data_IF_967808084101
#
_entry.id   IF_967808084101
#
_cell.length_a   1.000
_cell.length_b   1.000
_cell.length_c   1.000
_cell.angle_alpha   90.00
_cell.angle_beta   90.00
_cell.angle_gamma   90.00
#
_symmetry.space_group_name_H-M   'P 1'
#
loop_
_entity.id
_entity.type
_entity.pdbx_description
1 polymer ?
#
# COMPACT_ATOMS: atom_id res chain seq x y z
N UNK A 1 14.47 -6.52 1.24
CA UNK A 1 15.16 -5.07 1.18
C UNK A 1 13.96 -3.90 1.14
N UNK A 2 13.91 -2.65 1.71
CA UNK A 2 13.37 -1.68 1.66
C UNK A 2 13.28 -0.78 0.03
N UNK A 3 11.21 -1.28 0.15
CA UNK A 3 11.68 -0.60 -1.21
C UNK A 3 10.94 0.38 -1.17
N UNK A 4 12.22 1.78 -1.98
CA UNK A 4 11.43 3.13 -2.22
C UNK A 4 10.28 3.18 -3.12
N UNK A 5 9.87 2.26 -4.15
CA UNK A 5 9.05 2.33 -4.62
C UNK A 5 7.88 0.94 -4.22
N UNK A 6 6.45 1.26 -4.67
CA UNK A 6 5.44 -0.11 -4.12
C UNK A 6 5.78 -0.99 -5.21
N UNK A 7 5.50 -2.13 -5.17
CA UNK A 7 5.35 -2.94 -5.83
C UNK A 7 3.79 -3.21 -5.81
N UNK A 8 3.35 -3.18 -8.00
CA UNK A 8 2.33 -3.15 -8.10
C UNK A 8 1.74 -4.40 -7.98
N UNK A 9 0.12 -5.08 -7.98
CA UNK A 9 -0.31 -5.98 -7.65
C UNK A 9 -1.61 -5.85 -8.45
N UNK A 10 -2.72 -6.54 -8.74
CA UNK A 10 -3.83 -6.96 -9.27
C UNK A 10 -4.52 -7.49 -8.54
N UNK A 11 -5.53 -7.64 -7.53
CA UNK A 11 -6.35 -8.14 -6.78
C UNK A 11 -7.38 -8.73 -7.60
N UNK A 12 -7.69 -10.16 -6.81
CA UNK A 12 -8.70 -11.01 -7.36
C UNK A 12 -10.07 -10.58 -8.05
N UNK A 13 -10.20 -9.39 -7.68
CA UNK A 13 -11.58 -8.44 -8.24
C UNK A 13 -10.43 -7.83 -9.19
N UNK A 14 -9.90 -7.74 -9.71
CA UNK A 14 -9.58 -6.53 -10.54
C UNK A 14 -8.88 -5.50 -10.25
N UNK A 15 -9.05 -4.77 -8.83
CA UNK A 15 -8.59 -3.70 -8.29
C UNK A 15 -7.11 -3.47 -8.32
N UNK A 16 -6.24 -2.52 -8.56
CA UNK A 16 -4.91 -2.47 -8.45
C UNK A 16 -4.41 -2.33 -7.02
N UNK A 17 -3.40 -3.24 -6.74
CA UNK A 17 -2.71 -2.88 -5.07
C UNK A 17 -1.40 -2.18 -5.36
N UNK A 18 -1.21 -1.75 -4.22
CA UNK A 18 0.44 -1.15 -4.26
C UNK A 18 0.83 -1.51 -2.46
N UNK A 19 1.89 -2.51 -2.30
CA UNK A 19 2.51 -3.08 -1.11
C UNK A 19 4.11 -2.61 -1.18
N UNK A 20 4.63 -1.99 -0.02
CA UNK A 20 5.59 -1.30 0.38
C UNK A 20 6.03 -2.13 1.74
N UNK A 21 7.14 -1.83 1.47
CA UNK A 21 8.00 -2.64 2.66
C UNK A 21 8.97 -1.81 3.07
N UNK A 22 9.30 -1.64 4.44
CA UNK A 22 10.26 -0.59 4.40
C UNK A 22 10.32 0.08 5.76
N UNK A 23 11.48 0.45 6.35
CA UNK A 23 11.22 1.49 7.69
C UNK A 23 10.52 2.92 8.24
N UNK A 24 9.51 2.92 8.51
CA UNK A 24 9.27 4.25 9.43
C UNK A 24 10.40 5.43 9.40
N UNK A 25 10.11 6.32 9.58
CA UNK A 25 10.68 7.74 10.51
C UNK A 25 11.53 7.14 11.96
N UNK A 26 11.26 5.88 12.71
CA UNK A 26 11.75 5.87 13.62
C UNK A 26 12.23 4.49 13.61
N UNK A 27 12.68 4.01 12.67
CA UNK A 27 13.33 2.61 12.25
C UNK A 27 12.71 1.03 12.29
N UNK A 28 11.41 1.44 12.30
CA UNK A 28 10.28 0.09 12.91
C UNK A 28 10.04 -0.34 11.36
N UNK A 29 10.52 -1.44 10.76
CA UNK A 29 9.98 -2.16 9.46
C UNK A 29 8.78 -2.44 9.37
N UNK A 30 7.71 -1.86 8.45
CA UNK A 30 5.99 -1.64 8.05
C UNK A 30 6.39 -2.56 7.03
N UNK A 31 5.20 -3.25 6.90
CA UNK A 31 4.51 -3.82 5.69
C UNK A 31 3.46 -2.95 5.24
N UNK A 32 2.96 -2.22 4.23
CA UNK A 32 1.57 -1.44 3.61
C UNK A 32 1.28 -1.84 2.72
N UNK A 33 -0.08 -2.32 2.65
CA UNK A 33 -0.80 -2.61 1.37
C UNK A 33 -1.85 -1.64 1.20
N UNK A 34 -2.36 -0.89 0.36
CA UNK A 34 -3.10 -0.21 -0.24
C UNK A 34 -3.43 -0.68 -1.71
N UNK A 35 -4.63 -0.22 -2.13
CA UNK A 35 -5.58 0.57 -3.32
C UNK A 35 -6.02 1.19 -3.56
N UNK A 36 -5.95 0.92 -4.79
CA UNK A 36 -6.31 2.49 -6.01
C UNK A 36 -7.91 2.30 -6.37
N UNK A 37 -8.65 2.82 -5.53
CA UNK A 37 -10.08 3.39 -5.26
C UNK A 37 -10.77 4.74 -6.11
N UNK A 38 -11.48 4.88 -6.96
CA UNK A 38 -12.54 5.89 -7.63
C UNK A 38 -13.05 6.51 -6.13
N UNK A 39 -12.60 7.44 -5.90
CA UNK A 39 -13.74 8.70 -5.15
C UNK A 39 -15.19 8.79 -5.46
N UNK A 40 -16.10 8.35 -4.79
CA UNK A 40 -17.46 8.43 -5.26
C UNK A 40 -18.04 9.70 -5.77
N UNK A 41 -17.58 10.76 -5.51
CA UNK A 41 -18.20 12.34 -5.38
C UNK A 41 -17.60 12.47 -6.83
N UNK A 42 -15.94 12.92 -6.52
CA UNK A 42 -15.06 13.09 -7.67
C UNK A 42 -14.69 12.64 -8.71
N UNK A 43 -14.46 11.23 -8.56
CA UNK A 43 -14.06 10.34 -9.77
C UNK A 43 -12.85 9.65 -9.74
N UNK A 44 -11.94 11.06 -8.91
CA UNK A 44 -10.56 10.71 -8.89
C UNK A 44 -9.88 9.73 -8.33
N UNK A 45 -8.52 9.73 -8.59
CA UNK A 45 -8.43 8.11 -7.93
C UNK A 45 -7.44 8.52 -6.82
N UNK A 46 -7.92 7.58 -5.72
CA UNK A 46 -7.10 8.13 -4.22
C UNK A 46 -6.64 6.44 -4.22
N UNK A 47 -5.60 6.05 -2.88
CA UNK A 47 -4.79 5.18 -2.62
C UNK A 47 -5.50 4.76 -1.10
N UNK A 48 -6.44 3.87 -1.30
CA UNK A 48 -6.88 3.38 0.21
C UNK A 48 -5.87 2.93 0.75
N UNK A 49 -5.51 3.08 2.06
CA UNK A 49 -4.36 1.83 3.06
C UNK A 49 -5.24 1.26 4.15
N UNK A 50 -5.04 -0.15 3.44
CA UNK A 50 -5.93 -1.50 3.47
C UNK A 50 -5.53 -2.03 4.95
N UNK A 51 -3.82 -2.07 5.10
CA UNK A 51 -3.52 -2.72 6.01
C UNK A 51 -1.72 -1.73 6.57
N UNK A 52 -1.90 -1.62 7.50
CA UNK A 52 -0.37 -1.40 7.87
C UNK A 52 0.33 -2.53 9.30
N UNK A 53 1.21 -2.99 9.15
CA UNK A 53 1.82 -3.60 9.99
C UNK A 53 2.68 -3.28 10.54
N UNK A 54 3.34 -3.56 11.66
CA UNK A 54 4.71 -3.61 12.47
C UNK A 54 5.19 -5.15 11.52
N UNK A 55 6.65 -5.07 11.11
CA UNK A 55 7.17 -6.04 10.57
C UNK A 55 8.34 -6.48 11.92
N UNK A 56 7.78 -7.27 12.59
CA UNK A 56 8.98 -8.16 13.52
C UNK A 56 9.38 -9.28 13.11
N UNK A 57 10.50 -9.61 12.76
CA UNK A 57 11.36 -10.65 12.31
C UNK A 57 11.23 -11.63 13.68
#
# INVERSE_FOLDING_TARGET
MAHTEPIRGIRADGTAERSWYGPDSRGVMLTIVGIIVPDRHTGEEMLLIVHVMPDYD
#
